data_IF_283317176305
#
_entry.id   IF_283317176305
#
_cell.length_a   1.000
_cell.length_b   1.000
_cell.length_c   1.000
_cell.angle_alpha   90.00
_cell.angle_beta   90.00
_cell.angle_gamma   90.00
#
_symmetry.space_group_name_H-M   'P 1'
#
loop_
_entity.id
_entity.type
_entity.pdbx_description
1 polymer ?
#
# COMPACT_ATOMS: atom_id res chain seq x y z
N UNK A 1 25.50 -7.05 8.15
CA UNK A 1 24.13 -6.63 7.76
C UNK A 1 23.05 -7.75 8.56
N UNK A 2 22.40 -8.60 7.41
CA UNK A 2 21.36 -9.58 7.93
C UNK A 2 21.31 -10.12 9.24
N UNK A 3 22.62 -11.23 9.17
CA UNK A 3 22.39 -11.50 10.74
C UNK A 3 22.37 -10.98 11.86
N UNK A 4 22.92 -9.83 11.84
CA UNK A 4 22.89 -8.63 12.94
C UNK A 4 21.01 -7.95 13.48
N UNK A 5 20.73 -7.60 12.02
CA UNK A 5 18.97 -7.36 12.17
C UNK A 5 18.35 -8.35 12.91
N UNK A 6 18.74 -9.81 12.39
CA UNK A 6 17.87 -11.26 13.03
C UNK A 6 18.30 -11.28 14.41
N UNK A 7 19.15 -10.98 15.00
CA UNK A 7 19.70 -10.85 16.44
C UNK A 7 19.16 -9.88 17.03
N UNK A 8 18.74 -8.50 16.31
CA UNK A 8 18.21 -7.67 17.02
C UNK A 8 16.86 -7.89 16.92
N UNK A 9 16.12 -8.25 16.12
CA UNK A 9 14.86 -8.54 16.19
C UNK A 9 14.48 -10.17 17.17
N UNK A 10 15.13 -10.67 17.23
CA UNK A 10 15.16 -12.01 18.46
C UNK A 10 15.22 -11.38 19.65
N UNK A 11 15.73 -10.57 20.30
CA UNK A 11 15.88 -9.66 21.48
C UNK A 11 15.31 -7.98 21.74
N UNK A 12 13.76 -8.05 20.59
CA UNK A 12 13.45 -7.05 20.52
C UNK A 12 12.70 -7.00 21.97
N UNK A 13 12.46 -6.16 22.89
CA UNK A 13 11.91 -5.41 23.80
C UNK A 13 10.37 -6.00 23.57
N UNK A 14 10.11 -4.85 22.31
CA UNK A 14 8.95 -4.67 21.60
C UNK A 14 7.92 -6.33 21.20
N UNK A 15 8.86 -6.74 20.24
CA UNK A 15 8.23 -8.09 19.39
C UNK A 15 8.22 -8.83 21.01
N UNK A 16 8.90 -9.28 21.36
CA UNK A 16 8.66 -9.47 22.81
C UNK A 16 7.47 -9.54 23.79
N UNK A 17 7.18 -8.37 23.94
CA UNK A 17 6.16 -7.91 24.74
C UNK A 17 4.85 -8.13 23.61
N UNK A 18 4.66 -8.21 22.37
CA UNK A 18 3.94 -8.10 21.71
C UNK A 18 3.48 -9.85 21.29
N UNK A 19 4.65 -10.45 20.90
CA UNK A 19 4.42 -11.75 20.59
C UNK A 19 4.09 -13.36 21.96
N UNK A 20 4.61 -12.26 23.18
CA UNK A 20 3.74 -13.48 24.45
C UNK A 20 2.32 -13.30 24.72
N UNK A 21 1.91 -12.62 24.38
CA UNK A 21 0.16 -12.27 24.42
C UNK A 21 0.01 -13.29 23.28
N UNK A 22 -1.33 -14.04 23.63
CA UNK A 22 -1.92 -15.00 21.95
C UNK A 22 -2.88 -13.83 21.64
N UNK A 23 -2.04 -13.03 20.61
CA UNK A 23 -2.93 -12.00 19.68
C UNK A 23 -2.37 -11.99 18.91
N UNK A 24 -2.70 -11.52 17.52
CA UNK A 24 -2.24 -11.52 16.09
C UNK A 24 -1.24 -10.86 15.90
N UNK A 25 -0.61 -10.21 16.18
CA UNK A 25 0.40 -9.45 16.07
C UNK A 25 1.68 -10.37 15.47
N UNK A 26 2.20 -11.18 15.84
CA UNK A 26 3.09 -12.24 15.29
C UNK A 26 2.55 -12.10 14.06
N UNK A 27 1.87 -12.81 13.46
CA UNK A 27 1.74 -13.54 12.40
C UNK A 27 1.33 -12.32 11.28
N UNK A 28 1.34 -10.79 12.03
CA UNK A 28 1.07 -9.90 11.25
C UNK A 28 2.52 -10.00 10.91
N UNK A 29 3.38 -9.60 12.15
CA UNK A 29 5.27 -9.63 11.44
C UNK A 29 5.50 -10.46 10.29
N UNK A 30 5.35 -11.63 10.38
CA UNK A 30 5.42 -12.80 9.64
C UNK A 30 4.86 -12.57 8.08
N UNK A 31 3.41 -12.52 8.13
CA UNK A 31 3.26 -12.23 7.07
C UNK A 31 3.84 -11.22 6.26
N UNK A 32 3.74 -10.00 6.87
CA UNK A 32 4.66 -9.16 6.07
C UNK A 32 5.88 -8.78 5.90
N UNK A 33 6.81 -9.88 6.47
CA UNK A 33 8.21 -10.23 6.03
C UNK A 33 8.06 -11.35 4.42
N UNK A 34 6.87 -12.09 4.65
CA UNK A 34 7.01 -12.57 3.63
C UNK A 34 7.00 -11.82 2.68
N UNK A 35 5.76 -10.94 2.38
CA UNK A 35 5.33 -9.91 1.65
C UNK A 35 6.56 -9.05 0.62
N UNK A 36 7.30 -8.66 2.12
CA UNK A 36 8.52 -8.10 1.76
C UNK A 36 9.57 -8.56 0.61
N UNK A 37 9.60 -9.50 1.48
CA UNK A 37 10.70 -10.50 0.35
C UNK A 37 10.27 -11.36 -0.71
N UNK A 38 8.89 -11.52 -0.70
CA UNK A 38 8.36 -11.59 -2.30
C UNK A 38 8.71 -10.54 -3.33
N UNK A 39 8.44 -9.32 -2.98
CA UNK A 39 8.33 -8.01 -3.54
C UNK A 39 9.90 -7.77 -4.02
N UNK A 40 10.86 -7.50 -2.81
CA UNK A 40 12.09 -7.42 -2.96
C UNK A 40 12.93 -8.18 -4.05
N UNK A 41 13.14 -9.98 -4.13
CA UNK A 41 13.07 -10.90 -4.54
C UNK A 41 12.15 -10.89 -6.05
N UNK A 42 11.13 -10.19 -6.73
CA UNK A 42 10.76 -9.73 -7.78
C UNK A 42 11.85 -8.65 -8.59
N UNK A 43 11.61 -7.99 -7.47
CA UNK A 43 12.33 -6.43 -8.25
C UNK A 43 13.68 -7.15 -8.54
N UNK A 44 14.75 -8.06 -7.73
CA UNK A 44 15.62 -8.38 -8.18
C UNK A 44 15.97 -9.20 -9.38
N UNK A 45 15.42 -10.10 -10.13
CA UNK A 45 15.00 -11.35 -10.46
C UNK A 45 14.25 -11.32 -11.37
N UNK A 46 12.99 -10.82 -11.84
CA UNK A 46 11.82 -10.52 -12.47
C UNK A 46 10.93 -11.78 -12.54
N UNK A 47 11.53 -12.61 -11.71
CA UNK A 47 10.40 -14.01 -12.00
C UNK A 47 9.33 -14.14 -11.44
N UNK A 48 8.08 -14.62 -11.82
CA UNK A 48 6.90 -14.84 -11.95
C UNK A 48 6.74 -15.53 -10.51
N UNK A 49 7.84 -16.40 -9.96
CA UNK A 49 7.32 -17.04 -8.50
C UNK A 49 7.25 -16.31 -7.70
N UNK A 50 8.14 -15.15 -7.29
CA UNK A 50 8.45 -14.18 -6.51
C UNK A 50 6.88 -13.70 -5.78
N UNK A 51 6.25 -13.06 -6.92
CA UNK A 51 4.55 -12.63 -7.12
C UNK A 51 3.49 -13.51 -6.45
N UNK A 52 4.60 -14.52 -6.81
CA UNK A 52 3.22 -15.52 -5.95
C UNK A 52 3.65 -15.43 -4.17
N UNK A 53 4.78 -15.79 -3.81
CA UNK A 53 5.21 -15.47 -2.55
C UNK A 53 4.84 -13.70 -1.97
N UNK A 54 4.96 -13.20 -2.45
CA UNK A 54 4.47 -11.39 -2.25
C UNK A 54 2.90 -12.16 -2.06
N UNK A 55 2.19 -12.88 -2.97
CA UNK A 55 0.58 -12.63 -2.53
C UNK A 55 0.09 -13.66 -1.68
N UNK A 56 0.69 -14.72 -1.53
CA UNK A 56 0.53 -15.36 -0.58
C UNK A 56 0.88 -14.76 0.90
N UNK A 57 2.24 -13.49 1.02
CA UNK A 57 2.00 -13.07 2.13
C UNK A 57 1.05 -11.74 2.41
N UNK A 58 0.25 -11.74 1.39
CA UNK A 58 -0.84 -10.61 1.48
C UNK A 58 -2.03 -11.73 1.72
N UNK A 59 -2.66 -12.47 1.20
CA UNK A 59 -4.05 -12.81 1.60
C UNK A 59 -4.08 -13.76 3.09
N UNK A 60 -2.77 -14.58 3.35
CA UNK A 60 -2.53 -14.84 4.83
C UNK A 60 -2.34 -13.57 6.03
N UNK A 61 -1.86 -12.53 5.51
CA UNK A 61 -2.03 -11.51 6.30
C UNK A 61 -3.33 -10.42 6.43
N UNK A 62 -3.90 -10.57 5.66
CA UNK A 62 -5.60 -9.97 5.26
C UNK A 62 -6.44 -11.01 6.38
N UNK A 63 -6.36 -12.20 6.21
CA UNK A 63 -6.99 -12.99 7.25
C UNK A 63 -6.81 -12.96 8.70
N UNK A 64 -5.42 -12.61 8.69
CA UNK A 64 -4.94 -12.35 10.14
C UNK A 64 -5.35 -11.29 11.15
N UNK A 65 -5.38 -10.11 10.00
CA UNK A 65 -5.59 -8.86 10.73
C UNK A 65 -6.32 -7.71 9.63
N UNK A 66 -7.06 -7.22 9.94
CA UNK A 66 -7.90 -5.53 9.17
C UNK A 66 -6.89 -4.48 9.16
N UNK A 67 -5.80 -4.44 10.15
CA UNK A 67 -4.72 -3.89 10.06
C UNK A 67 -3.90 -3.98 8.82
N UNK A 68 -3.38 -4.95 8.29
CA UNK A 68 -2.68 -5.32 7.16
C UNK A 68 -3.10 -4.65 5.81
N UNK A 69 -4.29 -4.30 5.87
CA UNK A 69 -4.46 -3.05 4.40
C UNK A 69 -3.73 -1.90 4.71
N UNK A 70 -3.68 -1.42 5.99
CA UNK A 70 -2.84 -0.25 6.02
C UNK A 70 -0.74 -0.53 5.90
N UNK A 71 -0.87 -1.68 5.97
CA UNK A 71 0.77 -2.28 5.71
C UNK A 71 1.24 -2.29 4.08
N UNK A 72 -0.16 -2.97 3.61
CA UNK A 72 -0.26 -3.22 1.85
C UNK A 72 -0.58 -1.72 1.33
N UNK A 73 -1.41 -0.19 1.91
CA UNK A 73 -1.33 0.72 1.27
C UNK A 73 0.28 1.48 1.61
N UNK A 74 0.50 0.90 2.48
CA UNK A 74 2.17 1.76 2.42
C UNK A 74 3.13 1.03 2.11
N UNK A 75 2.89 -0.15 1.46
CA UNK A 75 4.15 -1.06 1.11
C UNK A 75 3.52 -0.65 -0.69
N UNK A 76 2.19 -0.48 -1.01
CA UNK A 76 1.83 -0.19 -2.62
C UNK A 76 2.05 1.61 -2.98
N UNK A 77 1.94 2.28 -1.84
CA UNK A 77 2.37 4.13 -2.24
C UNK A 77 4.22 3.46 -2.21
N UNK A 78 4.75 3.07 -1.52
CA UNK A 78 6.10 2.70 -1.36
C UNK A 78 6.97 2.02 -3.18
N UNK A 79 6.28 1.32 -3.53
CA UNK A 79 6.30 1.03 -5.31
C UNK A 79 5.63 1.56 -5.99
N UNK A 80 4.60 1.90 -6.24
CA UNK A 80 4.15 3.20 -7.05
C UNK A 80 5.67 4.34 -7.01
N UNK A 81 5.60 5.17 -5.36
CA UNK A 81 6.47 6.12 -5.26
C UNK A 81 7.77 5.57 -6.12
N UNK A 82 8.60 4.57 -6.30
CA UNK A 82 9.86 3.48 -6.52
C UNK A 82 9.32 3.88 -7.99
N UNK A 83 8.24 3.38 -8.22
CA UNK A 83 8.14 3.30 -9.73
C UNK A 83 8.40 4.80 -10.70
N UNK A 84 7.65 5.48 -10.13
CA UNK A 84 7.52 7.22 -10.85
C UNK A 84 9.16 8.14 -10.57
N UNK A 85 9.43 7.36 -9.56
CA UNK A 85 11.15 8.18 -9.26
C UNK A 85 12.03 7.48 -10.11
N UNK A 86 12.14 5.89 -10.14
CA UNK A 86 13.08 5.86 -11.45
C UNK A 86 12.79 6.22 -13.24
N UNK A 87 11.63 7.00 -13.27
CA UNK A 87 10.93 7.69 -14.71
C UNK A 87 11.13 9.60 -14.48
N UNK A 88 10.93 9.83 -13.18
CA UNK A 88 11.55 11.85 -13.41
C UNK A 88 12.56 11.53 -12.63
N UNK A 89 13.15 10.75 -11.43
CA UNK A 89 14.04 11.17 -10.76
C UNK A 89 13.46 12.13 -9.76
N UNK A 90 14.28 13.10 -9.25
CA UNK A 90 14.13 14.39 -8.89
C UNK A 90 13.05 15.24 -8.80
N UNK A 91 12.63 15.24 -9.75
CA UNK A 91 11.50 15.98 -10.45
C UNK A 91 9.93 15.12 -9.48
N UNK A 92 10.05 13.95 -9.03
CA UNK A 92 9.49 13.51 -8.41
C UNK A 92 9.02 14.65 -6.63
N UNK A 93 10.16 15.03 -6.25
CA UNK A 93 10.12 16.12 -5.25
C UNK A 93 9.02 17.62 -5.07
N UNK A 94 8.67 17.55 -6.65
CA UNK A 94 8.14 19.18 -6.74
C UNK A 94 6.36 18.35 -6.35
N UNK A 95 6.33 16.97 -7.56
CA UNK A 95 5.07 16.63 -7.13
C UNK A 95 4.70 16.23 -5.56
N UNK A 96 5.45 15.62 -4.71
CA UNK A 96 5.40 14.91 -3.51
C UNK A 96 5.20 16.94 -2.62
N UNK A 97 5.31 17.92 -3.00
CA UNK A 97 5.15 19.10 -2.06
C UNK A 97 4.21 19.87 -1.80
N UNK A 98 3.37 19.87 -2.64
CA UNK A 98 1.80 19.82 -3.35
C UNK A 98 1.09 19.10 -1.79
N UNK A 99 1.14 17.53 -2.34
CA UNK A 99 0.86 16.65 -1.31
C UNK A 99 1.06 16.63 0.00
N UNK A 100 2.10 16.82 0.50
CA UNK A 100 2.45 17.29 2.08
C UNK A 100 1.63 18.47 2.21
N UNK A 101 2.25 19.54 1.60
CA UNK A 101 2.11 20.82 1.73
C UNK A 101 -0.01 21.06 1.96
N UNK A 102 -0.67 20.36 1.42
CA UNK A 102 -2.04 19.91 1.22
C UNK A 102 -2.46 18.87 2.52
N UNK A 103 -1.98 17.70 3.28
CA UNK A 103 -1.34 16.67 4.06
C UNK A 103 -1.34 17.81 4.87
N UNK A 104 -0.70 18.53 5.31
CA UNK A 104 -0.32 19.75 6.57
C UNK A 104 -1.58 20.39 6.52
N UNK A 105 -2.27 21.10 5.44
CA UNK A 105 -3.92 21.72 5.96
C UNK A 105 -4.55 20.86 6.06
N UNK A 106 -4.68 19.60 5.96
CA UNK A 106 -5.93 19.16 5.94
C UNK A 106 -6.05 18.49 7.38
N UNK A 107 -4.58 18.17 7.63
CA UNK A 107 -4.48 17.94 9.23
C UNK A 107 -4.76 19.06 10.34
N UNK A 108 -4.23 19.93 10.01
CA UNK A 108 -4.51 21.44 10.87
C UNK A 108 -5.97 21.69 10.73
N UNK A 109 -6.15 21.53 9.49
CA UNK A 109 -8.17 21.76 9.47
C UNK A 109 -8.76 20.69 10.15
N UNK A 110 -8.30 19.78 10.12
CA UNK A 110 -8.81 17.74 10.68
C UNK A 110 -9.01 18.38 12.54
N UNK A 111 -7.56 18.51 12.82
CA UNK A 111 -7.65 19.24 14.53
C UNK A 111 -8.42 20.02 14.81
N UNK A 112 -8.59 21.16 13.81
CA UNK A 112 -9.76 22.54 14.34
C UNK A 112 -11.03 21.44 14.08
N UNK A 113 -11.46 20.94 12.89
CA UNK A 113 -13.20 20.53 13.18
C UNK A 113 -13.17 19.46 14.36
N UNK A 114 -11.91 18.61 15.72
CA UNK A 114 -12.15 18.04 16.09
C UNK A 114 -12.37 18.82 17.15
N UNK A 115 -11.80 19.99 17.12
CA UNK A 115 -11.70 20.96 18.62
C UNK A 115 -13.20 21.01 18.61
N UNK A 116 -13.91 21.65 17.45
CA UNK A 116 -14.86 21.90 17.26
C UNK A 116 -16.24 21.19 17.64
N UNK A 117 -15.90 20.04 16.90
CA UNK A 117 -16.84 18.53 17.77
C UNK A 117 -17.05 18.50 18.78
N UNK A 118 -15.52 18.63 19.66
CA UNK A 118 -15.50 18.40 21.31
C UNK A 118 -16.23 19.57 22.03
N UNK A 119 -15.96 20.94 21.23
CA UNK A 119 -16.89 21.84 22.38
C UNK A 119 -18.32 22.18 22.16
N UNK A 120 -19.27 21.13 20.47
CA UNK A 120 -20.44 21.15 20.26
C UNK A 120 -20.82 20.42 21.74
N UNK A 121 -19.79 19.54 21.96
CA UNK A 121 -20.52 18.27 23.07
C UNK A 121 -20.84 19.09 24.46
N UNK A 122 -20.70 20.32 24.66
CA UNK A 122 -20.98 20.92 25.98
C UNK A 122 -21.49 22.12 26.04
N UNK A 123 -21.52 22.55 24.63
CA UNK A 123 -22.32 23.80 24.11
C UNK A 123 -24.06 24.38 23.99
N UNK A 124 -24.45 23.38 24.42
CA UNK A 124 -26.34 23.44 25.01
C UNK A 124 -27.13 23.68 23.34
N UNK A 125 -27.23 24.86 23.44
CA UNK A 125 -28.27 25.23 21.94
C UNK A 125 -27.36 25.74 21.02
N UNK A 126 -26.31 25.74 20.90
CA UNK A 126 -24.90 26.00 20.11
C UNK A 126 -24.51 24.87 19.18
N UNK A 127 -24.62 23.34 20.00
CA UNK A 127 -24.18 22.72 19.64
C UNK A 127 -24.16 22.14 18.29
N UNK A 128 -25.44 22.74 17.39
CA UNK A 128 -25.59 22.21 16.07
C UNK A 128 -24.68 23.32 14.92
N UNK A 129 -24.87 24.35 15.49
CA UNK A 129 -24.04 25.14 14.75
C UNK A 129 -22.26 25.35 14.63
N UNK A 130 -21.99 24.55 15.66
CA UNK A 130 -20.79 24.03 15.94
C UNK A 130 -19.74 22.63 15.04
N UNK A 131 -21.20 21.97 14.97
CA UNK A 131 -20.94 20.44 14.20
C UNK A 131 -21.24 20.80 12.72
N UNK A 132 -21.82 21.89 12.64
CA UNK A 132 -21.86 22.08 11.19
C UNK A 132 -20.55 23.04 10.50
N UNK A 133 -20.06 24.01 11.17
CA UNK A 133 -18.58 24.56 11.21
C UNK A 133 -17.65 23.37 11.35
N UNK A 134 -17.56 22.18 12.58
CA UNK A 134 -16.85 21.24 12.19
C UNK A 134 -16.78 20.42 10.66
N UNK A 135 -17.81 19.73 10.07
CA UNK A 135 -18.09 19.27 9.10
C UNK A 135 -17.48 20.27 8.17
N UNK A 136 -17.54 21.31 7.66
CA UNK A 136 -17.25 22.26 6.63
C UNK A 136 -15.78 22.47 7.07
N UNK A 137 -15.43 22.30 8.00
CA UNK A 137 -13.78 22.35 8.35
C UNK A 137 -13.24 21.17 8.02
N UNK A 138 -13.25 20.48 8.00
CA UNK A 138 -13.04 18.91 7.56
C UNK A 138 -12.92 18.82 6.05
N UNK A 139 -14.33 18.97 4.98
CA UNK A 139 -14.70 18.85 4.04
C UNK A 139 -13.57 19.76 3.23
N UNK A 140 -13.46 21.15 3.56
CA UNK A 140 -12.77 21.88 3.15
C UNK A 140 -11.01 21.17 3.24
N UNK A 141 -10.66 21.05 4.37
CA UNK A 141 -9.24 19.98 4.16
C UNK A 141 -9.35 19.13 3.60
N UNK A 142 -10.34 18.06 3.22
CA UNK A 142 -10.60 16.75 2.55
C UNK A 142 -10.34 17.36 1.07
N UNK A 143 -11.01 18.26 0.48
CA UNK A 143 -10.81 19.11 -0.45
C UNK A 143 -9.31 19.68 -0.97
N UNK A 144 -9.26 20.43 0.28
CA UNK A 144 -7.51 21.03 -0.13
C UNK A 144 -6.72 19.89 -0.79
N UNK A 145 -6.63 18.62 0.62
CA UNK A 145 -6.01 17.70 0.12
C UNK A 145 -6.57 16.36 -1.36
N UNK A 146 -7.41 16.50 -1.78
CA UNK A 146 -7.90 16.09 -3.00
C UNK A 146 -7.45 17.32 -4.22
N UNK A 147 -7.23 18.26 -3.85
CA UNK A 147 -6.54 19.51 -4.96
C UNK A 147 -5.40 18.89 -5.08
N UNK A 148 -4.58 18.89 -3.87
CA UNK A 148 -3.30 19.15 -4.03
C UNK A 148 -2.79 17.63 -4.54
N UNK A 149 -3.55 16.24 -4.41
CA UNK A 149 -2.86 15.28 -4.92
C UNK A 149 -3.27 15.24 -6.34
N UNK A 150 -4.45 16.05 -6.82
CA UNK A 150 -4.65 16.50 -8.62
C UNK A 150 -3.26 17.07 -8.60
N UNK A 151 -3.05 17.99 -8.65
CA UNK A 151 -1.55 19.04 -8.73
C UNK A 151 -0.42 18.12 -8.90
N UNK A 152 0.00 16.99 -8.00
CA UNK A 152 0.65 16.18 -8.20
C UNK A 152 0.36 15.47 -9.32
N UNK A 153 -0.41 14.59 -9.29
CA UNK A 153 -0.91 14.00 -10.31
C UNK A 153 -0.24 14.58 -12.17
N UNK A 154 -0.75 15.97 -12.18
CA UNK A 154 -0.63 16.57 -13.14
C UNK A 154 0.73 17.06 -12.96
N UNK A 155 1.77 17.42 -12.09
CA UNK A 155 3.13 17.79 -12.01
C UNK A 155 3.90 15.75 -12.44
N UNK A 156 3.36 15.36 -12.34
CA UNK A 156 4.03 14.02 -12.36
C UNK A 156 4.02 14.17 -14.10
N UNK A 157 2.36 13.93 -14.67
CA UNK A 157 2.03 13.63 -16.00
C UNK A 157 3.73 14.30 -17.02
N UNK A 158 3.10 15.98 -16.20
CA UNK A 158 3.79 17.22 -17.02
C UNK A 158 5.64 16.45 -16.99
N UNK A 159 6.51 15.92 -15.64
CA UNK A 159 7.47 15.81 -15.59
C UNK A 159 7.55 14.54 -16.61
N UNK A 160 6.64 13.50 -17.43
CA UNK A 160 7.31 12.37 -17.60
C UNK A 160 6.86 12.45 -19.02
N UNK A 161 8.39 12.10 -20.06
CA UNK A 161 8.50 11.71 -21.41
C UNK A 161 7.03 11.19 -21.99
N UNK A 162 6.91 11.52 -23.63
CA UNK A 162 6.50 10.21 -24.11
C UNK A 162 6.57 8.53 -24.05
N UNK A 163 8.19 8.62 -24.13
CA UNK A 163 8.70 7.51 -23.95
C UNK A 163 8.82 7.24 -22.60
N UNK A 164 8.49 7.62 -21.67
CA UNK A 164 8.22 7.23 -20.46
C UNK A 164 7.00 5.74 -19.61
N UNK A 165 5.96 6.46 -20.63
CA UNK A 165 5.08 5.95 -20.42
C UNK A 165 5.59 4.05 -20.88
N UNK A 166 6.00 4.06 -22.00
CA UNK A 166 6.16 2.27 -21.85
C UNK A 166 7.66 1.71 -21.23
N UNK A 167 8.55 2.64 -20.58
CA UNK A 167 8.95 2.35 -19.29
C UNK A 167 8.51 2.25 -18.43
N UNK A 168 7.63 2.63 -17.48
CA UNK A 168 7.28 2.19 -16.68
C UNK A 168 5.99 1.17 -16.81
N UNK A 169 5.42 1.09 -17.94
CA UNK A 169 4.58 -0.35 -18.36
C UNK A 169 6.06 -1.65 -18.37
N UNK A 170 7.13 -1.09 -18.18
CA UNK A 170 8.18 -2.37 -18.27
C UNK A 170 8.94 -2.49 -17.33
N UNK A 171 8.62 -1.40 -16.04
CA UNK A 171 9.02 -1.37 -15.03
C UNK A 171 8.73 -2.34 -13.70
N UNK A 172 10.04 -3.50 -12.89
CA UNK A 172 9.39 -3.57 -12.18
C UNK A 172 8.50 -3.87 -10.92
N UNK A 173 8.87 -2.04 -10.52
CA UNK A 173 8.09 -1.69 -9.36
C UNK A 173 6.77 -1.51 -9.52
N UNK A 174 6.72 -1.00 -11.33
CA UNK A 174 5.11 -0.63 -11.46
C UNK A 174 4.43 -1.77 -11.67
N UNK A 175 4.90 -3.18 -12.14
CA UNK A 175 4.32 -4.89 -11.89
C UNK A 175 3.81 -5.02 -10.73
N UNK A 176 4.93 -5.02 -9.61
CA UNK A 176 4.28 -5.27 -8.34
C UNK A 176 2.98 -4.51 -7.54
N UNK A 177 3.26 -2.74 -8.08
CA UNK A 177 2.06 -1.90 -7.13
C UNK A 177 0.75 -1.85 -8.23
N UNK A 178 1.13 -2.76 -9.52
CA UNK A 178 -0.38 -3.09 -10.17
C UNK A 178 -0.99 -4.52 -9.77
N UNK A 179 -0.10 -5.09 -9.59
CA UNK A 179 -0.57 -6.92 -9.09
C UNK A 179 -0.96 -6.52 -7.75
N UNK A 180 -0.30 -5.69 -6.90
CA UNK A 180 -1.00 -5.06 -4.94
C UNK A 180 -2.03 -5.13 -4.96
N UNK A 181 -2.15 -3.59 -6.30
CA UNK A 181 -3.59 -2.95 -6.05
C UNK A 181 -5.03 -4.38 -6.87
N UNK A 182 -4.54 -4.46 -7.68
CA UNK A 182 -5.96 -5.50 -8.63
C UNK A 182 -6.25 -6.59 -7.48
N UNK A 183 -5.08 -6.95 -6.62
CA UNK A 183 -5.73 -8.42 -5.54
C UNK A 183 -6.68 -7.67 -4.80
N UNK A 184 -6.09 -6.27 -4.29
CA UNK A 184 -7.12 -5.69 -3.15
C UNK A 184 -7.96 -5.14 -3.61
N UNK A 185 -8.44 -4.69 -5.03
CA UNK A 185 -9.49 -3.68 -5.28
C UNK A 185 -10.87 -3.85 -5.25
N UNK A 186 -11.12 -5.27 -4.81
CA UNK A 186 -12.70 -5.67 -4.89
C UNK A 186 -12.57 -5.51 -3.12
N UNK A 187 -11.62 -5.45 -1.92
CA UNK A 187 -11.87 -4.86 -0.68
C UNK A 187 -12.21 -3.95 -0.78
N UNK A 188 -12.06 -2.60 -1.40
CA UNK A 188 -12.33 -1.47 -1.46
C UNK A 188 -13.63 -0.97 -1.18
N UNK A 189 -14.91 -1.93 -1.83
CA UNK A 189 -16.20 -1.89 -1.69
C UNK A 189 -16.62 -1.13 -0.72
N UNK A 190 -16.08 -1.08 0.60
CA UNK A 190 -16.68 -0.13 1.99
C UNK A 190 -16.58 1.74 2.07
N UNK A 191 -15.54 1.41 1.06
CA UNK A 191 -15.34 2.95 0.72
C UNK A 191 -16.48 3.65 0.08
N UNK A 192 -17.14 2.54 -1.05
CA UNK A 192 -18.38 3.49 -1.95
C UNK A 192 -19.39 3.21 -0.83
N UNK A 193 -19.60 2.61 -0.29
CA UNK A 193 -20.30 1.97 0.70
C UNK A 193 -20.16 3.68 1.64
N UNK A 194 -19.22 3.65 2.44
CA UNK A 194 -19.55 5.22 3.13
C UNK A 194 -19.73 6.59 2.35
N UNK A 195 -18.78 6.45 1.39
CA UNK A 195 -18.67 8.03 0.27
C UNK A 195 -19.59 8.27 -0.83
N UNK A 196 -20.00 7.23 -1.32
CA UNK A 196 -20.85 7.55 -2.48
C UNK A 196 -22.46 7.08 -1.86
N UNK A 197 -22.62 6.07 -1.04
CA UNK A 197 -24.14 5.53 -0.44
C UNK A 197 -24.44 5.99 0.64
N UNK A 198 -23.38 6.28 1.76
CA UNK A 198 -23.70 7.25 2.98
C UNK A 198 -24.00 6.47 3.96
N UNK A 199 -23.40 5.19 3.61
CA UNK A 199 -23.38 3.88 4.92
C UNK A 199 -22.90 4.21 6.05
N UNK A 200 -23.73 4.28 7.01
CA UNK A 200 -23.41 3.76 8.69
C UNK A 200 -22.56 2.68 8.79
N UNK A 201 -21.51 2.28 8.31
CA UNK A 201 -20.77 1.02 8.22
C UNK A 201 -20.41 0.49 9.39
N UNK A 202 -20.28 1.29 10.53
CA UNK A 202 -20.81 1.03 12.07
C UNK A 202 -21.83 0.10 12.44
N UNK A 203 -22.56 0.84 12.33
CA UNK A 203 -24.14 0.52 12.56
C UNK A 203 -24.63 -0.48 11.84
N UNK A 204 -23.93 -0.71 10.35
CA UNK A 204 -24.40 -2.01 9.43
C UNK A 204 -23.27 -2.99 9.77
N UNK A 205 -22.53 -3.03 10.28
CA UNK A 205 -21.63 -4.52 10.25
C UNK A 205 -22.12 -4.85 11.87
N UNK A 206 -22.60 -3.74 12.70
CA UNK A 206 -22.88 -4.17 14.47
C UNK A 206 -24.07 -4.95 13.92
N UNK A 207 -24.96 -5.05 13.07
CA UNK A 207 -26.06 -5.83 12.79
C UNK A 207 -26.06 -6.41 11.65
N UNK A 208 -24.83 -6.77 11.49
CA UNK A 208 -24.83 -7.98 9.90
C UNK A 208 -25.97 -8.65 9.91
N UNK A 209 -26.85 -9.29 10.65
CA UNK A 209 -27.41 -10.31 10.72
C UNK A 209 -29.18 -9.56 10.02
N UNK A 210 -29.36 -8.37 10.33
CA UNK A 210 -30.03 -7.85 9.91
C UNK A 210 -30.05 -6.79 8.63
N UNK A 211 -29.26 -7.27 7.13
CA UNK A 211 -28.93 -7.41 6.30
C UNK A 211 -30.17 -7.16 5.61
N UNK A 212 -31.04 -6.26 4.25
CA UNK A 212 -31.76 -6.57 3.59
C UNK A 212 -31.09 -7.36 2.55
N UNK A 213 -31.83 -8.24 1.45
CA UNK A 213 -31.34 -8.31 0.15
C UNK A 213 -31.17 -7.16 -0.62
N UNK A 214 -31.91 -6.25 -0.59
CA UNK A 214 -30.84 -4.89 -1.26
C UNK A 214 -29.81 -4.78 -0.75
N UNK A 215 -29.18 -4.58 0.57
CA UNK A 215 -27.92 -4.58 1.17
C UNK A 215 -26.95 -5.61 0.64
N UNK A 216 -27.21 -6.47 0.56
CA UNK A 216 -26.63 -7.80 0.06
C UNK A 216 -26.48 -7.67 -1.29
N UNK A 217 -27.20 -7.38 -2.11
CA UNK A 217 -26.96 -7.31 -3.52
C UNK A 217 -26.06 -6.34 -3.82
N UNK A 218 -26.38 -4.69 -3.62
CA UNK A 218 -25.54 -3.92 -3.59
C UNK A 218 -24.33 -3.77 -2.56
N UNK A 219 -23.92 -5.07 -1.78
CA UNK A 219 -22.21 -4.97 -1.52
C UNK A 219 -22.21 -6.25 -2.87
N UNK A 220 -22.88 -6.88 -2.90
CA UNK A 220 -22.05 -8.30 -3.82
C UNK A 220 -21.44 -7.53 -5.37
N UNK A 221 -22.98 -6.50 -5.83
CA UNK A 221 -22.59 -5.78 -7.10
C UNK A 221 -21.44 -4.93 -6.85
N UNK A 222 -21.18 -4.19 -5.78
CA UNK A 222 -19.95 -3.20 -5.95
C UNK A 222 -18.81 -4.50 -5.51
N UNK A 223 -18.43 -5.10 -5.07
CA UNK A 223 -17.51 -6.38 -4.93
C UNK A 223 -17.28 -6.77 -6.53
N UNK A 224 -18.55 -6.98 -7.29
CA UNK A 224 -18.01 -7.70 -8.55
C UNK A 224 -17.73 -6.50 -9.38
N UNK A 225 -18.11 -5.09 -9.28
CA UNK A 225 -17.59 -4.27 -10.60
C UNK A 225 -16.60 -4.05 -10.15
N UNK A 226 -15.78 -3.97 -8.46
CA UNK A 226 -14.56 -3.62 -8.74
C UNK A 226 -13.50 -4.88 -9.27
N UNK A 227 -14.09 -5.81 -9.02
CA UNK A 227 -13.36 -7.14 -9.51
C UNK A 227 -13.51 -7.01 -11.17
N UNK A 228 -14.79 -6.63 -11.73
CA UNK A 228 -14.47 -6.41 -13.19
C UNK A 228 -13.57 -5.57 -13.16
N UNK A 229 -13.14 -4.06 -13.22
CA UNK A 229 -12.43 -3.10 -13.10
C UNK A 229 -10.87 -3.54 -12.72
N UNK A 230 -10.55 -4.63 -11.65
CA UNK A 230 -9.22 -5.33 -11.24
C UNK A 230 -8.77 -6.14 -12.66
N UNK A 231 -9.87 -6.63 -12.95
CA UNK A 231 -9.40 -7.83 -14.54
C UNK A 231 -8.86 -6.88 -16.03
N UNK A 232 -9.89 -5.64 -15.69
CA UNK A 232 -9.61 -4.44 -16.70
C UNK A 232 -8.15 -3.90 -17.15
N UNK A 233 -8.25 -3.55 -15.39
CA UNK A 233 -6.65 -2.96 -14.94
C UNK A 233 -5.33 -3.88 -15.33
N UNK A 234 -5.84 -5.58 -14.81
CA UNK A 234 -4.38 -6.50 -15.18
C UNK A 234 -4.32 -6.75 -16.72
N UNK A 235 -5.58 -6.67 -17.52
CA UNK A 235 -5.22 -6.67 -18.56
C UNK A 235 -5.00 -6.07 -19.46
N UNK A 236 -5.42 -4.72 -19.29
CA UNK A 236 -4.34 -3.56 -19.72
C UNK A 236 -3.44 -3.33 -19.54
N UNK A 237 -2.57 -3.80 -18.29
CA UNK A 237 -1.04 -3.48 -17.90
C UNK A 237 -0.29 -4.88 -18.25
N UNK A 238 -0.83 -6.20 -18.50
CA UNK A 238 -0.01 -7.30 -18.64
C UNK A 238 -0.15 -7.81 -20.39
N UNK A 239 -1.49 -7.79 -20.11
CA UNK A 239 -1.51 -8.26 -21.93
C UNK A 239 -1.61 -6.90 -22.63
N UNK A 240 -1.87 -5.99 -22.96
CA UNK A 240 -1.56 -5.06 -23.72
C UNK A 240 -0.25 -3.99 -23.64
N UNK A 241 0.57 -5.11 -23.35
CA UNK A 241 1.92 -4.09 -23.15
C UNK A 241 2.73 -4.42 -24.02
N UNK A 242 3.42 -3.09 -24.55
CA UNK A 242 3.71 -2.84 -25.92
C UNK A 242 5.26 -3.51 -25.69
N UNK A 243 5.50 -4.75 -26.56
CA UNK A 243 6.34 -5.40 -26.72
C UNK A 243 7.70 -5.42 -27.31
N UNK A 244 8.89 -5.42 -26.57
CA UNK A 244 9.72 -4.80 -26.44
C UNK A 244 10.62 -5.02 -28.20
N UNK A 245 10.57 -4.82 -29.13
CA UNK A 245 11.86 -4.99 -30.55
C UNK A 245 12.98 -6.09 -30.10
N UNK A 246 12.67 -7.05 -30.64
CA UNK A 246 13.90 -7.98 -30.46
C UNK A 246 15.28 -7.49 -31.15
N UNK A 247 16.01 -7.49 -30.71
CA UNK A 247 17.28 -7.46 -30.75
C UNK A 247 19.11 -8.30 -30.79
N UNK A 248 19.01 -8.67 -31.92
CA UNK A 248 19.70 -9.92 -32.17
C UNK A 248 21.07 -9.46 -32.60
N UNK A 249 22.14 -9.87 -31.70
CA UNK A 249 23.66 -9.36 -31.66
C UNK A 249 24.05 -10.49 -33.03
N UNK A 250 24.60 -9.80 -33.70
CA UNK A 250 25.74 -10.44 -35.36
C UNK A 250 27.16 -11.09 -34.68
N UNK A 251 27.92 -11.42 -35.32
CA UNK A 251 28.61 -12.85 -35.11
C UNK A 251 29.65 -11.23 -34.84
N UNK A 252 29.88 -9.50 -35.44
CA UNK A 252 30.74 -9.03 -35.67
C UNK A 252 30.33 -7.56 -34.48
N UNK A 253 29.38 -7.78 -33.75
CA UNK A 253 29.36 -7.19 -32.48
C UNK A 253 28.63 -6.28 -32.64
N UNK A 254 28.33 -6.04 -34.15
CA UNK A 254 26.48 -4.82 -34.37
C UNK A 254 25.53 -5.63 -33.87
N UNK A 255 24.83 -4.56 -32.74
CA UNK A 255 23.68 -5.18 -32.76
C UNK A 255 22.17 -4.61 -33.87
N UNK A 256 21.52 -5.93 -34.92
CA UNK A 256 20.42 -4.99 -35.58
C UNK A 256 19.06 -5.72 -34.30
N UNK A 257 18.75 -4.35 -34.51
CA UNK A 257 17.13 -4.67 -34.15
C UNK A 257 16.29 -5.28 -35.04
N UNK A 258 16.09 -6.35 -34.69
CA UNK A 258 15.03 -7.04 -35.07
C UNK A 258 13.53 -7.01 -34.84
N UNK A 259 12.22 -6.95 -35.98
CA UNK A 259 11.52 -6.50 -35.52
C UNK A 259 10.68 -7.76 -34.93
N UNK A 260 11.40 -8.84 -34.52
CA UNK A 260 11.15 -10.13 -33.63
C UNK A 260 10.50 -10.25 -32.48
N UNK A 261 9.96 -11.18 -31.53
CA UNK A 261 9.37 -10.94 -30.25
C UNK A 261 10.34 -11.56 -29.10
N UNK A 262 10.85 -10.62 -28.29
CA UNK A 262 11.70 -11.00 -27.49
C UNK A 262 10.52 -11.99 -26.17
N UNK A 263 10.45 -12.95 -26.10
CA UNK A 263 9.59 -14.31 -25.43
C UNK A 263 10.45 -14.48 -24.42
N UNK A 264 11.02 -13.57 -23.51
CA UNK A 264 11.72 -13.98 -22.36
C UNK A 264 10.60 -13.84 -21.07
N UNK A 265 10.25 -15.11 -20.59
CA UNK A 265 9.58 -15.50 -19.06
C UNK A 265 9.02 -14.08 -18.45
N UNK A 266 8.26 -13.07 -18.88
CA UNK A 266 7.65 -12.46 -18.22
C UNK A 266 6.16 -12.33 -17.66
N UNK A 267 6.54 -11.89 -16.50
CA UNK A 267 4.77 -12.45 -15.90
C UNK A 267 3.66 -11.76 -16.91
N UNK A 268 2.57 -12.48 -17.54
CA UNK A 268 1.68 -11.97 -17.95
C UNK A 268 0.53 -12.28 -17.85
N UNK A 269 -0.69 -11.76 -18.31
CA UNK A 269 -2.30 -11.87 -17.85
C UNK A 269 -2.48 -13.28 -17.19
N UNK A 270 -2.08 -14.15 -17.87
CA UNK A 270 -2.40 -15.84 -17.41
C UNK A 270 -1.85 -15.78 -15.90
N UNK A 271 -0.75 -15.43 -16.10
CA UNK A 271 0.08 -15.73 -14.56
C UNK A 271 -0.81 -14.83 -13.16
N UNK A 272 -0.91 -13.28 -14.31
CA UNK A 272 -1.66 -12.22 -13.14
C UNK A 272 -3.06 -13.48 -12.25
N UNK A 273 -3.66 -14.28 -13.41
CA UNK A 273 -5.14 -14.93 -13.64
C UNK A 273 -5.25 -15.83 -12.25
N UNK A 274 -3.75 -16.81 -12.36
CA UNK A 274 -3.69 -17.51 -11.57
C UNK A 274 -3.25 -17.04 -9.73
N UNK A 275 -2.49 -15.90 -10.13
CA UNK A 275 -2.42 -15.26 -8.91
C UNK A 275 -3.92 -14.71 -8.08
N UNK A 276 -4.62 -14.19 -9.17
CA UNK A 276 -6.08 -13.65 -8.58
C UNK A 276 -6.54 -14.54 -8.13
N UNK A 277 -6.96 -15.69 -8.67
CA UNK A 277 -7.99 -17.04 -8.73
C UNK A 277 -6.99 -17.67 -7.47
N UNK A 278 -5.94 -18.29 -7.02
CA UNK A 278 -5.10 -18.61 -5.91
C UNK A 278 -5.52 -17.58 -4.56
N UNK A 279 -5.31 -16.05 -4.83
CA UNK A 279 -5.71 -15.03 -3.28
C UNK A 279 -7.07 -15.10 -3.43
N UNK A 280 -8.15 -15.08 -4.04
CA UNK A 280 -9.47 -15.15 -3.76
C UNK A 280 -9.43 -16.70 -3.37
N UNK A 281 -9.35 -17.76 -3.64
CA UNK A 281 -9.63 -19.05 -3.22
C UNK A 281 -9.35 -18.96 -1.54
N UNK A 282 -8.11 -18.21 -1.49
CA UNK A 282 -7.39 -18.78 0.13
C UNK A 282 -8.71 -17.26 0.48
N UNK A 283 -8.81 -16.22 0.35
CA UNK A 283 -9.96 -15.67 1.44
C UNK A 283 -11.53 -15.89 1.59
N UNK A 284 -12.23 -16.32 0.12
CA UNK A 284 -13.28 -17.05 -0.04
C UNK A 284 -13.31 -18.20 1.41
N UNK A 285 -11.91 -19.24 1.03
CA UNK A 285 -12.23 -20.53 1.97
C UNK A 285 -12.24 -19.97 3.43
N UNK A 286 -11.82 -19.07 3.98
CA UNK A 286 -11.09 -19.05 5.04
C UNK A 286 -12.31 -17.87 5.82
N UNK A 287 -12.70 -16.81 5.45
CA UNK A 287 -13.74 -16.06 5.65
C UNK A 287 -15.23 -16.91 5.46
N UNK A 288 -15.57 -17.51 5.24
CA UNK A 288 -16.63 -18.31 4.95
C UNK A 288 -17.10 -19.88 5.96
N UNK A 289 -15.68 -19.39 6.55
CA UNK A 289 -15.62 -20.79 7.41
C UNK A 289 -15.63 -22.33 6.76
N UNK A 290 -14.80 -22.47 5.34
CA UNK A 290 -14.61 -23.64 4.53
C UNK A 290 -15.86 -23.74 4.12
N UNK A 291 -16.50 -22.58 3.20
CA UNK A 291 -18.17 -22.84 2.63
C UNK A 291 -19.24 -23.11 3.64
N UNK A 292 -19.08 -22.85 4.79
CA UNK A 292 -20.09 -23.38 5.90
C UNK A 292 -21.25 -22.22 6.23
N UNK A 293 -20.24 -20.92 5.85
CA UNK A 293 -20.92 -19.54 6.54
C UNK A 293 -20.68 -18.52 5.04
N UNK A 294 -20.79 -19.29 4.11
CA UNK A 294 -20.66 -18.29 2.38
C UNK A 294 -21.61 -16.90 2.79
N UNK A 295 -23.05 -17.22 3.15
CA UNK A 295 -23.57 -15.67 3.21
C UNK A 295 -22.45 -14.56 3.98
N UNK A 296 -22.71 -14.71 5.30
CA UNK A 296 -21.73 -13.70 6.11
C UNK A 296 -20.68 -14.06 6.82
N UNK A 297 -19.88 -14.64 5.85
CA UNK A 297 -18.35 -14.81 5.78
C UNK A 297 -17.99 -13.96 5.01
N UNK A 298 -18.18 -13.77 3.66
CA UNK A 298 -17.80 -13.07 2.75
C UNK A 298 -18.52 -11.67 2.93
N UNK A 299 -19.75 -11.61 3.63
CA UNK A 299 -20.18 -10.15 4.10
C UNK A 299 -19.22 -9.53 4.90
N UNK A 300 -18.74 -10.08 5.74
CA UNK A 300 -17.97 -9.66 7.05
C UNK A 300 -16.35 -9.74 6.89
N UNK A 301 -15.83 -11.00 5.82
CA UNK A 301 -14.75 -11.21 5.38
C UNK A 301 -14.11 -10.14 4.71
N UNK A 302 -15.05 -9.98 3.30
CA UNK A 302 -14.40 -9.54 2.06
C UNK A 302 -15.11 -7.81 2.25
N UNK A 303 -15.82 -7.21 2.87
CA UNK A 303 -16.88 -6.39 3.10
C UNK A 303 -16.37 -5.47 4.38
N UNK A 304 -16.73 -6.66 5.41
CA UNK A 304 -16.77 -6.00 6.68
C UNK A 304 -15.33 -6.04 7.54
N UNK A 305 -14.10 -6.30 6.42
CA UNK A 305 -12.41 -6.60 7.24
C UNK A 305 -12.13 -4.90 7.05
N UNK A 306 -12.51 -4.27 5.88
CA UNK A 306 -11.93 -3.01 5.50
C UNK A 306 -12.90 -2.23 5.97
N UNK A 307 -14.30 -2.55 5.89
CA UNK A 307 -15.35 -1.69 6.79
C UNK A 307 -15.62 -1.38 7.73
N UNK A 308 -14.79 -2.73 9.14
CA UNK A 308 -14.94 -2.19 10.53
C UNK A 308 -13.25 -1.41 10.52
N UNK A 309 -12.49 -1.62 9.98
CA UNK A 309 -11.24 -0.43 10.25
C UNK A 309 -11.56 0.90 9.58
N UNK A 310 -12.46 1.10 9.02
CA UNK A 310 -12.21 2.58 8.37
C UNK A 310 -13.34 2.63 9.89
N UNK A 311 -14.21 2.15 9.99
CA UNK A 311 -15.34 2.15 11.14
C UNK A 311 -14.81 2.39 12.39
N UNK A 312 -13.24 2.25 13.03
CA UNK A 312 -12.47 2.61 13.76
C UNK A 312 -11.93 3.44 13.77
N UNK A 313 -11.48 4.10 12.84
CA UNK A 313 -11.10 5.54 12.82
C UNK A 313 -11.65 6.94 13.96
N UNK A 314 -13.03 6.60 13.97
CA UNK A 314 -13.52 7.48 14.82
C UNK A 314 -13.48 7.32 16.19
N UNK A 315 -12.91 6.33 16.14
CA UNK A 315 -12.69 5.33 18.24
C UNK A 315 -11.27 5.55 18.20
N UNK A 316 -10.72 6.37 18.35
CA UNK A 316 -9.07 6.96 19.17
C UNK A 316 -9.24 6.47 20.57
N UNK A 317 -8.84 4.83 20.68
CA UNK A 317 -8.36 4.08 21.74
C UNK A 317 -7.52 4.42 21.95
N UNK A 318 -7.30 5.51 22.99
CA UNK A 318 -6.06 6.00 23.88
C UNK A 318 -5.49 7.43 24.31
N UNK A 319 -6.84 8.09 22.95
CA UNK A 319 -6.20 9.57 23.44
C UNK A 319 -4.69 10.13 23.36
N UNK A 320 -3.60 9.13 23.05
CA UNK A 320 -2.09 9.64 22.98
C UNK A 320 -1.66 10.61 22.51
N UNK A 321 -1.01 11.24 23.00
CA UNK A 321 -0.27 12.47 22.46
C UNK A 321 0.42 12.11 21.01
N UNK A 322 0.73 12.90 20.30
CA UNK A 322 1.16 12.56 18.45
C UNK A 322 2.23 11.78 18.42
N UNK A 323 3.44 12.48 19.78
CA UNK A 323 4.60 11.75 20.08
C UNK A 323 4.93 10.34 20.48
N UNK A 324 3.60 9.82 21.01
CA UNK A 324 3.37 8.64 21.69
C UNK A 324 4.70 7.51 21.26
N UNK A 325 4.25 6.68 20.12
CA UNK A 325 5.00 6.02 19.45
C UNK A 325 6.16 6.08 18.97
N UNK A 326 6.70 7.79 19.25
CA UNK A 326 8.02 7.66 19.09
C UNK A 326 8.69 7.67 20.55
N UNK A 327 8.30 8.05 21.36
CA UNK A 327 8.48 7.70 22.90
C UNK A 327 8.73 6.28 22.80
N UNK A 328 8.08 5.49 22.62
CA UNK A 328 7.36 4.05 22.82
C UNK A 328 8.79 3.76 22.25
N UNK A 329 8.87 3.94 20.92
CA UNK A 329 10.14 3.33 19.98
C UNK A 329 11.78 4.08 20.88
N UNK A 330 11.57 4.85 21.33
CA UNK A 330 12.85 5.50 21.98
C UNK A 330 12.98 4.32 23.12
N UNK A 331 12.52 4.02 24.03
CA UNK A 331 12.02 3.29 24.82
C UNK A 331 12.39 1.71 24.94
N UNK A 332 11.88 1.12 23.89
CA UNK A 332 11.69 0.18 23.79
C UNK A 332 12.88 -0.82 22.61
N UNK A 333 13.11 0.19 21.58
CA UNK A 333 13.67 0.16 20.54
C UNK A 333 15.13 1.03 20.43
N UNK A 334 15.47 1.34 21.86
CA UNK A 334 16.72 2.39 21.86
C UNK A 334 17.90 1.74 21.23
N UNK A 335 18.40 1.02 20.52
CA UNK A 335 19.28 0.25 20.32
C UNK A 335 19.64 -0.04 18.57
N UNK A 336 18.20 -0.13 18.16
CA UNK A 336 17.98 -0.19 16.16
C UNK A 336 17.49 1.44 16.36
N UNK A 337 17.44 2.29 17.11
CA UNK A 337 17.17 3.66 17.06
C UNK A 337 18.40 4.33 16.97
N UNK A 338 19.55 4.04 17.81
CA UNK A 338 20.76 4.53 17.78
C UNK A 338 21.93 3.90 16.77
N UNK A 339 21.38 2.50 16.41
CA UNK A 339 22.21 2.34 15.55
C UNK A 339 22.00 2.59 13.94
N UNK A 340 20.63 3.30 14.04
CA UNK A 340 20.07 3.88 12.40
C UNK A 340 20.30 5.67 12.42
N UNK A 341 20.52 5.79 13.49
CA UNK A 341 21.00 7.50 13.98
C UNK A 341 22.18 7.60 13.69
N UNK A 342 23.05 6.63 13.59
CA UNK A 342 24.83 6.26 13.26
C UNK A 342 24.79 6.32 12.15
N UNK A 343 23.99 5.58 11.42
CA UNK A 343 23.65 5.04 10.12
C UNK A 343 23.56 6.17 8.83
N UNK A 344 22.64 7.13 9.05
CA UNK A 344 21.93 8.21 8.83
C UNK A 344 23.08 9.23 8.76
N UNK A 345 23.52 9.10 10.29
CA UNK A 345 24.46 10.41 10.07
C UNK A 345 26.18 10.34 9.65
N UNK A 346 26.27 9.00 9.60
CA UNK A 346 27.52 8.19 8.67
C UNK A 346 27.14 8.69 7.10
N UNK A 347 26.15 8.30 6.56
CA UNK A 347 25.37 8.57 4.82
C UNK A 347 25.50 10.24 4.66
N UNK A 348 24.89 10.96 5.35
CA UNK A 348 24.69 12.30 5.64
C UNK A 348 26.35 12.46 5.37
N UNK A 349 27.10 12.75 6.43
CA UNK A 349 28.22 12.93 6.53
C UNK A 349 29.24 12.78 5.24
N UNK A 350 29.04 11.65 4.85
CA UNK A 350 29.86 10.93 3.46
C UNK A 350 29.46 11.49 2.17
N UNK A 351 27.95 12.32 1.98
CA UNK A 351 27.61 12.43 0.73
C UNK A 351 27.52 13.98 0.76
N UNK A 352 27.51 14.28 1.98
CA UNK A 352 28.06 15.93 1.89
C UNK A 352 29.55 16.21 2.05
N UNK A 353 30.46 15.61 1.99
CA UNK A 353 31.83 15.31 1.71
C UNK A 353 32.40 14.67 -0.25
N UNK A 354 31.39 14.07 -0.31
CA UNK A 354 31.70 12.96 -1.31
C UNK A 354 30.05 13.00 -1.98
N UNK A 355 29.64 13.64 -3.54
CA UNK A 355 28.60 13.64 -3.99
C UNK A 355 28.28 12.21 -4.10
N UNK A 356 29.79 11.59 -4.47
CA UNK A 356 29.54 10.45 -5.75
C UNK A 356 29.78 9.14 -4.88
N UNK A 357 29.41 9.44 -3.38
CA UNK A 357 29.82 8.36 -2.25
C UNK A 357 28.70 7.41 -2.54
N UNK A 358 28.96 6.13 -3.07
CA UNK A 358 28.07 5.17 -2.42
C UNK A 358 28.59 4.14 -0.98
N UNK A 359 27.20 4.11 -0.51
CA UNK A 359 27.62 3.03 0.38
C UNK A 359 27.73 1.59 0.13
N UNK A 360 27.36 1.16 -1.01
CA UNK A 360 27.60 0.01 -1.38
C UNK A 360 29.17 0.05 -1.38
N UNK A 361 30.00 -1.65 -1.05
CA UNK A 361 31.55 -1.48 -1.94
C UNK A 361 31.16 -1.83 -3.31
N UNK A 362 32.05 -1.51 -3.84
CA UNK A 362 32.17 -1.88 -5.92
C UNK A 362 32.30 -3.41 -5.39
N UNK A 363 33.15 -4.32 -4.78
CA UNK A 363 33.01 -5.87 -4.81
C UNK A 363 31.71 -6.57 -4.82
N UNK A 364 30.98 -5.58 -4.03
CA UNK A 364 29.73 -5.90 -4.09
C UNK A 364 28.40 -6.15 -4.70
N UNK A 365 29.04 -5.12 -5.92
CA UNK A 365 27.75 -4.82 -7.21
C UNK A 365 27.84 -6.03 -8.28
N UNK A 366 26.75 -6.41 -8.78
CA UNK A 366 27.68 -7.41 -9.83
C UNK A 366 28.11 -7.03 -10.68
N UNK A 367 28.95 -8.12 -11.43
CA UNK A 367 29.93 -7.85 -12.18
C UNK A 367 30.33 -6.95 -13.16
N UNK A 368 28.52 -6.79 -13.50
CA UNK A 368 28.05 -5.95 -15.03
C UNK A 368 28.52 -4.70 -14.94
N UNK A 369 28.38 -4.09 -13.09
CA UNK A 369 28.50 -3.10 -13.17
C UNK A 369 29.47 -2.37 -12.29
N UNK A 370 30.59 -3.30 -12.00
CA UNK A 370 31.72 -2.67 -11.48
C UNK A 370 32.98 -1.99 -12.17
N UNK A 371 32.74 -1.42 -13.48
CA UNK A 371 33.34 -1.08 -14.55
C UNK A 371 33.84 0.40 -13.92
#
# INVERSE_FOLDING_TARGET
GALMIGILITISPSLLFHSRYIRNDIYIAFFILVWIYGAFRYLDTQKARWLMVMAMGMAWGFIAKENHFMNGAIMGAFFVGLAVWQLVGNRLWMAVAPVVAGGGIWYWLHIRARELATQAATAGDGAEALLRQSDRTEMIGIAALGIAGIIAIVLIVMAMKSEDWVKLRRNPAADLAVTMVSLVLPFVSPFLLAFVFSWDLKAKFDNINGWSTGDMVLTASLVLVLAIISFAMAYFWFEMRPKAPATTKRANGSEEVEAGEQSSERFGFFGWLQLMGAFWLIQVLFFTRFLTNIRNGLATGVVGSLGYWLAQQEVARGGQPWYYYLMLGALYEFLPWILSGIGIVAIIYWLVRRSDWDPVAATDLPPAIQA
#
